data_IF_164839517517
#
_entry.id   IF_164839517517
#
_cell.length_a   1.000
_cell.length_b   1.000
_cell.length_c   1.000
_cell.angle_alpha   90.00
_cell.angle_beta   90.00
_cell.angle_gamma   90.00
#
_symmetry.space_group_name_H-M   'P 1'
#
loop_
_entity.id
_entity.type
_entity.pdbx_description
1 polymer ?
#
# COMPACT_ATOMS: atom_id res chain seq x y z
N UNK A 1 -30.92 -7.19 29.37
CA UNK A 1 -31.30 -5.93 28.10
C UNK A 1 -30.48 -4.72 28.21
N UNK A 2 -29.27 -4.53 27.89
CA UNK A 2 -28.35 -3.39 28.24
C UNK A 2 -28.08 -3.07 26.86
N UNK A 3 -28.14 -1.92 26.17
CA UNK A 3 -27.73 -1.67 25.21
C UNK A 3 -26.51 -0.62 25.34
N UNK A 4 -25.15 -0.89 24.69
CA UNK A 4 -24.07 0.60 25.14
C UNK A 4 -23.61 0.58 23.69
N UNK A 5 -24.48 1.72 23.25
CA UNK A 5 -23.69 2.39 22.14
C UNK A 5 -23.24 3.51 22.80
N UNK A 6 -21.96 2.97 22.81
CA UNK A 6 -20.89 4.45 23.06
C UNK A 6 -20.38 4.85 22.24
N UNK A 7 -20.18 5.71 22.20
CA UNK A 7 -18.91 7.18 21.38
C UNK A 7 -17.54 6.31 20.85
N UNK A 8 -17.89 7.13 19.52
CA UNK A 8 -16.39 7.69 18.96
C UNK A 8 -17.17 8.26 17.85
N UNK A 9 -17.65 9.85 17.89
CA UNK A 9 -17.51 10.70 17.26
C UNK A 9 -17.15 12.33 17.40
N UNK A 10 -16.66 12.43 18.55
CA UNK A 10 -16.37 13.77 18.66
C UNK A 10 -14.71 14.21 18.40
N UNK A 11 -14.82 14.51 16.71
CA UNK A 11 -13.11 14.91 16.41
C UNK A 11 -13.74 16.53 15.91
N UNK A 12 -13.08 17.38 16.95
CA UNK A 12 -12.51 18.89 16.46
C UNK A 12 -11.99 18.82 15.14
N UNK A 13 -12.54 19.49 14.18
CA UNK A 13 -11.89 19.85 12.82
C UNK A 13 -10.70 20.85 12.74
N UNK A 14 -10.14 21.15 13.79
CA UNK A 14 -9.22 22.46 13.94
C UNK A 14 -7.57 21.62 14.53
N UNK A 15 -7.26 20.48 14.19
CA UNK A 15 -6.20 19.75 14.72
C UNK A 15 -5.01 19.47 14.20
N UNK A 16 -4.06 19.95 13.55
CA UNK A 16 -3.28 19.95 12.54
C UNK A 16 -1.79 19.01 12.44
N UNK A 17 -2.59 17.76 13.35
CA UNK A 17 -1.87 16.55 13.31
C UNK A 17 -2.87 15.39 13.47
N UNK A 18 -3.63 14.97 12.48
CA UNK A 18 -4.36 14.23 11.91
C UNK A 18 -3.48 13.03 11.48
N UNK A 19 -3.10 12.23 12.21
CA UNK A 19 -2.26 10.75 11.57
C UNK A 19 -3.66 10.40 9.86
N UNK A 20 -3.12 10.69 8.41
CA UNK A 20 -4.10 10.39 7.48
C UNK A 20 -4.42 9.54 7.57
N UNK A 21 -3.94 8.09 8.09
CA UNK A 21 -4.20 6.64 8.16
C UNK A 21 -4.69 6.00 9.39
N UNK A 22 -5.64 6.52 9.64
CA UNK A 22 -5.97 5.67 10.87
C UNK A 22 -6.39 4.22 10.81
N UNK A 23 -5.67 3.46 11.86
CA UNK A 23 -5.45 1.93 11.34
C UNK A 23 -7.47 1.44 11.93
N UNK A 24 -7.72 0.81 10.74
CA UNK A 24 -9.19 0.38 10.44
C UNK A 24 -8.94 -1.13 10.88
N UNK A 25 -10.09 -1.23 11.81
CA UNK A 25 -10.04 -2.85 12.92
C UNK A 25 -10.09 -3.74 11.70
N UNK A 26 -8.94 -4.57 11.24
CA UNK A 26 -8.57 -5.67 10.95
C UNK A 26 -9.63 -7.24 11.31
N UNK A 27 -10.48 -7.26 10.54
CA UNK A 27 -11.39 -8.73 11.24
C UNK A 27 -11.25 -10.02 10.46
N UNK A 28 -10.24 -11.10 11.37
CA UNK A 28 -10.00 -12.48 10.88
C UNK A 28 -10.93 -12.57 9.72
N UNK A 29 -12.82 -12.57 10.16
CA UNK A 29 -13.98 -13.39 9.24
C UNK A 29 -13.64 -12.44 7.69
N UNK A 30 -13.10 -10.87 8.02
CA UNK A 30 -13.13 -10.38 6.23
C UNK A 30 -11.82 -10.59 5.70
N UNK A 31 -10.94 -11.78 5.85
CA UNK A 31 -9.58 -12.45 5.08
C UNK A 31 -10.35 -13.07 4.09
N UNK A 32 -9.34 -12.39 2.86
CA UNK A 32 -10.06 -12.89 1.26
C UNK A 32 -8.38 -12.99 1.03
N UNK A 33 -8.37 -13.86 0.02
CA UNK A 33 -7.59 -14.87 -0.63
C UNK A 33 -6.70 -13.35 -1.57
N UNK A 34 -5.31 -13.42 -1.59
CA UNK A 34 -4.97 -12.19 -2.48
C UNK A 34 -4.82 -12.58 -4.11
N UNK A 35 -5.19 -11.81 -4.54
CA UNK A 35 -5.26 -11.40 -6.19
C UNK A 35 -3.77 -11.77 -6.88
N UNK A 36 -3.24 -11.71 -6.29
CA UNK A 36 -1.73 -11.89 -6.69
C UNK A 36 -0.82 -12.73 -5.94
N UNK A 37 -0.35 -13.99 -5.80
CA UNK A 37 0.86 -14.62 -5.28
C UNK A 37 2.40 -14.08 -6.08
N UNK A 38 3.08 -13.89 -4.69
CA UNK A 38 4.66 -13.65 -4.91
C UNK A 38 5.15 -14.83 -4.71
N UNK A 39 5.94 -15.01 -5.97
CA UNK A 39 6.86 -16.07 -5.75
C UNK A 39 8.63 -15.87 -5.62
N UNK A 40 9.33 -14.69 -6.20
CA UNK A 40 10.08 -14.01 -5.54
C UNK A 40 10.20 -12.34 -5.77
N UNK A 41 10.95 -11.47 -4.82
CA UNK A 41 11.49 -10.79 -4.40
C UNK A 41 12.61 -10.77 -4.45
N UNK A 42 12.94 -9.64 -5.29
CA UNK A 42 14.62 -9.55 -5.29
C UNK A 42 14.81 -7.67 -5.20
N UNK A 43 15.47 -7.21 -3.95
CA UNK A 43 15.78 -6.25 -3.91
C UNK A 43 17.37 -5.64 -4.04
N UNK A 44 17.72 -4.89 -4.50
CA UNK A 44 18.89 -4.26 -4.61
C UNK A 44 18.60 -2.81 -3.88
N UNK A 45 18.97 -2.56 -2.79
CA UNK A 45 19.25 -1.48 -2.07
C UNK A 45 20.82 -1.09 -1.80
N UNK A 46 20.83 0.07 -2.24
CA UNK A 46 21.99 1.42 -2.42
C UNK A 46 21.61 2.30 -1.26
N UNK A 47 22.42 2.36 -0.59
CA UNK A 47 22.40 3.27 0.54
C UNK A 47 23.38 4.43 0.12
N UNK A 48 23.23 5.63 0.53
CA UNK A 48 23.65 6.79 0.57
C UNK A 48 23.50 7.25 1.63
N UNK A 49 24.61 8.51 1.75
CA UNK A 49 24.64 9.56 3.05
C UNK A 49 23.59 9.92 3.60
N UNK A 50 22.48 10.51 2.82
CA UNK A 50 21.08 10.81 2.76
C UNK A 50 19.88 10.13 2.22
N UNK A 51 20.14 9.12 1.39
CA UNK A 51 19.18 8.33 1.14
C UNK A 51 19.20 7.07 0.55
N UNK A 52 18.21 6.38 0.76
CA UNK A 52 18.75 5.10 -0.06
C UNK A 52 17.51 4.94 -1.22
N UNK A 53 18.34 4.25 -2.28
CA UNK A 53 17.34 3.93 -3.49
C UNK A 53 17.69 2.37 -3.40
N UNK A 54 15.86 1.89 -3.58
CA UNK A 54 15.43 0.57 -3.50
C UNK A 54 15.12 0.03 -4.67
N UNK A 55 15.44 -0.58 -5.48
CA UNK A 55 15.20 -1.46 -6.64
C UNK A 55 14.72 -2.83 -6.28
N UNK A 56 13.40 -2.71 -6.97
CA UNK A 56 12.48 -4.07 -6.22
C UNK A 56 11.87 -4.61 -7.42
N UNK A 57 12.31 -5.96 -7.64
CA UNK A 57 11.97 -6.71 -9.09
C UNK A 57 10.68 -7.66 -8.51
N UNK A 58 9.89 -8.07 -8.77
CA UNK A 58 8.90 -8.98 -8.13
C UNK A 58 8.38 -9.56 -9.11
N UNK A 59 8.25 -11.24 -8.93
CA UNK A 59 7.76 -12.15 -9.95
C UNK A 59 6.23 -12.81 -9.45
N UNK A 60 5.31 -12.42 -10.03
CA UNK A 60 3.86 -12.26 -9.57
C UNK A 60 3.41 -13.44 -10.23
N UNK A 61 2.45 -13.90 -9.59
CA UNK A 61 1.62 -14.62 -10.15
C UNK A 61 -0.03 -14.15 -10.22
N UNK A 62 -0.72 -14.16 -10.90
CA UNK A 62 -2.37 -14.05 -10.83
C UNK A 62 -2.73 -15.11 -10.43
N UNK A 63 -3.68 -14.75 -9.34
CA UNK A 63 -4.54 -16.13 -8.91
C UNK A 63 -5.97 -15.83 -8.98
N UNK A 64 -6.34 -14.26 -9.15
CA UNK A 64 -7.72 -14.56 -9.45
C UNK A 64 -8.05 -13.20 -10.17
N UNK A 65 -9.32 -12.14 -10.97
CA UNK A 65 -9.35 -11.20 -11.54
C UNK A 65 -9.16 -10.05 -10.13
N UNK A 66 -8.81 -8.90 -10.54
CA UNK A 66 -8.51 -7.71 -9.62
C UNK A 66 -7.27 -7.22 -9.67
N UNK A 67 -7.05 -5.97 -9.32
CA UNK A 67 -6.44 -4.81 -9.24
C UNK A 67 -4.95 -5.30 -8.95
N UNK A 68 -3.83 -5.17 -9.17
CA UNK A 68 -2.56 -5.15 -8.77
C UNK A 68 -2.46 -3.83 -7.66
N UNK A 69 -2.16 -3.89 -6.35
CA UNK A 69 -2.19 -2.96 -5.02
C UNK A 69 -0.81 -3.44 -4.33
N UNK A 70 -0.10 -2.19 -4.42
CA UNK A 70 1.22 -2.52 -3.87
C UNK A 70 1.35 -1.67 -2.61
N UNK A 71 1.42 -1.71 -1.40
CA UNK A 71 1.93 -1.07 -0.25
C UNK A 71 3.06 -0.70 -0.01
N UNK A 72 3.40 0.66 0.21
CA UNK A 72 4.85 1.62 0.25
C UNK A 72 4.24 2.81 1.16
N UNK A 73 4.46 3.01 2.11
CA UNK A 73 5.07 4.12 2.82
C UNK A 73 6.12 5.01 2.66
N UNK A 74 5.67 6.07 2.41
CA UNK A 74 6.80 6.82 2.77
C UNK A 74 7.51 6.85 1.63
N UNK A 75 7.68 6.38 0.32
CA UNK A 75 8.08 6.52 -1.03
C UNK A 75 8.41 7.39 -1.91
N UNK A 76 9.52 7.64 -2.55
CA UNK A 76 9.15 8.36 -3.88
C UNK A 76 9.56 7.36 -4.87
N UNK A 77 8.51 7.40 -6.00
CA UNK A 77 8.70 6.30 -7.06
C UNK A 77 9.67 6.88 -8.22
N UNK A 78 10.55 6.39 -8.36
CA UNK A 78 11.18 6.89 -9.48
C UNK A 78 10.83 6.52 -10.87
N UNK A 79 10.74 4.84 -10.76
CA UNK A 79 10.51 5.03 -12.24
C UNK A 79 9.31 2.92 -11.92
N UNK A 80 8.72 3.06 -12.61
CA UNK A 80 8.07 1.16 -12.43
C UNK A 80 8.09 0.82 -13.82
N UNK A 81 8.27 -0.59 -13.83
CA UNK A 81 8.47 -1.57 -15.39
C UNK A 81 7.47 -2.43 -14.79
N UNK A 82 6.36 -2.71 -15.80
CA UNK A 82 5.61 -3.75 -16.29
C UNK A 82 6.31 -5.25 -17.21
N UNK A 83 6.16 -6.47 -16.75
CA UNK A 83 6.89 -7.63 -17.93
C UNK A 83 8.22 -6.36 -18.83
N UNK A 84 9.05 -6.12 -18.44
CA UNK A 84 10.23 -5.01 -18.98
C UNK A 84 9.54 -3.67 -20.23
N UNK A 85 8.15 -3.00 -19.54
CA UNK A 85 7.70 -2.13 -20.42
C UNK A 85 7.82 -1.15 -19.09
N UNK A 86 8.11 -0.08 -19.73
CA UNK A 86 7.91 1.15 -18.71
C UNK A 86 6.78 1.66 -18.62
N UNK A 87 5.97 1.69 -17.73
CA UNK A 87 4.71 2.30 -16.99
C UNK A 87 4.47 3.53 -17.24
N UNK A 88 3.23 4.20 -18.22
CA UNK A 88 3.35 5.68 -17.94
C UNK A 88 2.67 5.98 -16.96
N UNK A 89 2.09 7.68 -16.66
CA UNK A 89 1.37 7.79 -15.76
C UNK A 89 -0.16 7.24 -15.49
N UNK A 90 -0.67 7.22 -16.93
CA UNK A 90 -2.12 6.80 -17.07
C UNK A 90 -2.28 5.76 -16.67
N UNK A 91 -1.28 4.52 -16.71
CA UNK A 91 -1.50 3.50 -15.88
C UNK A 91 -1.81 2.77 -15.02
N UNK A 92 -0.95 3.11 -14.04
CA UNK A 92 -0.85 3.04 -12.63
C UNK A 92 -1.42 4.98 -11.39
N UNK A 93 -1.61 4.36 -10.41
CA UNK A 93 -2.07 5.60 -9.42
C UNK A 93 -1.61 5.44 -8.02
N UNK A 94 -0.62 6.36 -7.71
CA UNK A 94 -0.09 6.03 -6.77
C UNK A 94 -1.11 7.25 -5.29
N UNK A 95 -1.23 6.35 -4.58
CA UNK A 95 -2.52 7.38 -3.69
C UNK A 95 -2.26 6.73 -1.99
N UNK A 96 -1.75 7.55 -1.10
CA UNK A 96 -2.48 6.73 0.39
C UNK A 96 -1.16 5.70 0.56
N UNK A 97 -0.09 5.67 0.34
CA UNK A 97 0.98 4.80 0.36
C UNK A 97 0.64 3.29 -0.82
N UNK A 98 -0.06 3.62 -1.34
CA UNK A 98 -0.41 2.40 -2.40
C UNK A 98 -0.05 2.99 -3.78
N UNK A 99 0.31 1.73 -4.09
CA UNK A 99 0.32 1.90 -5.84
C UNK A 99 -0.04 0.89 -6.98
#
# INVERSE_FOLDING_TARGET
MSTTQTDANIINADMPDVPTHMPSKIHLKDYKLPSFDVDTVDLDIQLFDDHAIVDSTLVMQRQSDGDLVLDGEELELLSITLNDEVLSNDRYQQADGKL
#
